data_IF_254907060637
#
_entry.id   IF_254907060637
#
_cell.length_a   1.000
_cell.length_b   1.000
_cell.length_c   1.000
_cell.angle_alpha   90.00
_cell.angle_beta   90.00
_cell.angle_gamma   90.00
#
_symmetry.space_group_name_H-M   'P 1'
#
loop_
_entity.id
_entity.type
_entity.pdbx_description
1 polymer ?
#
# COMPACT_ATOMS: atom_id res chain seq x y z
N UNK A 1 21.79 -5.20 14.21
CA UNK A 1 20.82 -6.12 13.64
C UNK A 1 19.23 -5.32 13.53
N UNK A 2 19.26 -4.44 12.42
CA UNK A 2 18.09 -3.85 12.29
C UNK A 2 17.41 -4.77 12.23
N UNK A 3 15.92 -5.01 13.27
CA UNK A 3 14.89 -6.27 13.02
C UNK A 3 13.89 -5.49 11.84
N UNK A 4 14.15 -6.64 10.50
CA UNK A 4 13.26 -6.29 9.50
C UNK A 4 11.92 -7.54 10.50
N UNK A 5 11.10 -6.21 10.55
CA UNK A 5 9.85 -6.79 11.79
C UNK A 5 8.60 -7.28 10.18
N UNK A 6 8.45 -8.73 10.49
CA UNK A 6 7.67 -9.34 9.51
C UNK A 6 6.21 -8.37 9.27
N UNK A 7 5.72 -7.96 8.40
CA UNK A 7 4.11 -7.24 8.46
C UNK A 7 3.53 -8.61 9.07
N UNK A 8 2.43 -8.01 10.32
CA UNK A 8 1.09 -8.72 10.63
C UNK A 8 0.17 -8.11 10.80
N UNK A 9 -0.79 -8.70 11.33
CA UNK A 9 -2.60 -8.60 11.29
C UNK A 9 -2.60 -7.52 11.79
N UNK A 10 -1.84 -6.21 12.53
CA UNK A 10 -1.80 -5.41 13.01
C UNK A 10 -1.75 -4.37 11.56
N UNK A 11 -0.53 -4.51 10.95
CA UNK A 11 -0.46 -3.90 9.85
C UNK A 11 -1.49 -3.80 8.47
N UNK A 12 -1.57 -5.11 8.67
CA UNK A 12 -3.01 -5.10 7.39
C UNK A 12 -4.09 -4.29 7.64
N UNK A 13 -4.64 -4.40 8.95
CA UNK A 13 -5.68 -3.93 9.83
C UNK A 13 -5.71 -2.13 9.25
N UNK A 14 -4.70 -1.86 9.88
CA UNK A 14 -4.01 -0.50 9.32
C UNK A 14 -4.05 0.10 7.98
N UNK A 15 -3.37 -0.50 7.30
CA UNK A 15 -3.15 -0.43 5.96
C UNK A 15 -4.91 -0.60 5.10
N UNK A 16 -5.63 -1.50 5.94
CA UNK A 16 -7.30 -1.27 4.93
C UNK A 16 -7.88 0.03 5.43
N UNK A 17 -7.26 0.20 6.82
CA UNK A 17 -8.11 1.87 7.26
C UNK A 17 -7.94 2.53 6.45
N UNK A 18 -6.38 3.00 6.05
CA UNK A 18 -6.08 3.92 5.41
C UNK A 18 -6.90 3.27 3.79
N UNK A 19 -6.69 2.67 3.51
CA UNK A 19 -7.47 2.47 1.88
C UNK A 19 -8.44 3.17 2.16
N UNK A 20 -9.12 2.55 2.64
CA UNK A 20 -11.03 3.31 3.36
C UNK A 20 -11.29 4.73 2.84
N UNK A 21 -10.16 4.94 4.00
CA UNK A 21 -10.05 6.41 3.98
C UNK A 21 -9.65 6.80 2.83
N UNK A 22 -8.60 6.66 2.39
CA UNK A 22 -8.21 7.02 0.49
C UNK A 22 -9.22 7.08 -0.65
N UNK A 23 -10.26 5.92 -0.24
CA UNK A 23 -11.37 5.72 -1.61
C UNK A 23 -12.11 7.04 -0.78
N UNK A 24 -12.23 7.53 0.22
CA UNK A 24 -12.99 8.44 0.43
C UNK A 24 -12.45 10.23 -0.25
N UNK A 25 -11.12 10.02 -0.55
CA UNK A 25 -10.17 11.16 -1.17
C UNK A 25 -10.13 11.72 0.70
N UNK A 26 -10.32 11.04 1.66
CA UNK A 26 -10.17 11.40 3.63
C UNK A 26 -8.54 11.21 3.99
N UNK A 27 -7.97 12.47 3.31
CA UNK A 27 -6.70 12.61 3.97
C UNK A 27 -6.64 12.68 5.31
N UNK A 28 -7.18 13.87 5.64
CA UNK A 28 -7.28 13.78 7.60
C UNK A 28 -7.61 12.74 8.13
N UNK A 29 -8.69 11.81 7.91
CA UNK A 29 -8.60 10.51 8.52
C UNK A 29 -7.30 9.76 7.99
N UNK A 30 -6.86 9.41 6.81
CA UNK A 30 -5.49 8.99 6.68
C UNK A 30 -4.51 9.32 7.61
N UNK A 31 -4.12 10.28 7.75
CA UNK A 31 -3.33 10.68 8.57
C UNK A 31 -3.69 10.82 10.56
N UNK A 32 -4.85 10.46 11.00
CA UNK A 32 -4.92 10.26 12.22
C UNK A 32 -4.86 8.70 12.45
N UNK A 33 -5.41 8.18 11.18
CA UNK A 33 -4.54 6.37 11.34
C UNK A 33 -3.32 6.19 11.38
N UNK A 34 -2.06 7.46 10.82
CA UNK A 34 -1.09 7.51 10.90
C UNK A 34 -0.18 8.47 12.41
N UNK A 35 -0.74 9.43 12.95
CA UNK A 35 -0.09 10.35 13.65
C UNK A 35 -0.71 9.97 14.98
N UNK A 36 -2.19 9.71 15.27
CA UNK A 36 -3.20 9.68 16.38
C UNK A 36 -3.03 8.24 17.14
N UNK A 37 -2.91 7.45 15.80
CA UNK A 37 -2.75 5.50 17.04
C UNK A 37 -0.88 5.65 17.15
N UNK A 38 -0.16 6.74 17.19
CA UNK A 38 1.43 6.79 17.63
C UNK A 38 2.16 5.60 16.40
N UNK A 39 1.69 5.50 15.06
CA UNK A 39 2.52 4.14 15.09
C UNK A 39 4.15 4.36 15.03
N UNK A 40 4.93 3.88 15.63
CA UNK A 40 6.42 3.94 16.13
C UNK A 40 6.53 4.14 13.82
N UNK A 41 7.76 4.89 14.31
CA UNK A 41 8.18 5.70 12.58
C UNK A 41 8.96 4.57 11.70
N UNK A 42 9.50 2.95 12.88
CA UNK A 42 10.31 2.31 12.31
C UNK A 42 9.07 0.99 12.17
N UNK A 43 7.30 1.15 12.13
CA UNK A 43 6.21 0.39 11.56
C UNK A 43 5.96 0.95 10.29
N UNK A 44 6.21 1.64 9.86
CA UNK A 44 5.80 2.65 8.85
C UNK A 44 6.25 1.62 7.57
N UNK A 45 7.28 1.15 7.36
CA UNK A 45 7.82 0.34 6.38
C UNK A 45 6.72 -1.10 6.64
N UNK A 46 6.40 -1.62 7.62
CA UNK A 46 5.54 -2.90 7.47
C UNK A 46 4.33 -1.98 7.06
N UNK A 47 3.56 -0.99 7.23
CA UNK A 47 2.48 -0.09 6.41
C UNK A 47 2.32 -0.13 5.33
N UNK A 48 4.07 0.33 4.71
CA UNK A 48 3.69 0.64 3.41
C UNK A 48 3.77 -1.16 2.81
N UNK A 49 4.51 -2.21 2.99
CA UNK A 49 4.70 -3.45 2.79
C UNK A 49 3.30 -3.58 2.59
N UNK A 50 1.87 -3.84 3.71
CA UNK A 50 0.97 -4.48 3.61
C UNK A 50 0.19 -3.78 2.99
N UNK A 51 0.42 -2.31 2.43
CA UNK A 51 -0.61 -1.97 1.64
C UNK A 51 -0.55 -1.94 0.38
N UNK A 52 1.01 -2.10 -0.13
CA UNK A 52 1.06 -2.87 -1.45
C UNK A 52 0.93 -4.27 -1.33
N UNK A 53 0.80 -5.17 -0.40
CA UNK A 53 0.57 -6.38 -0.19
C UNK A 53 -1.00 -6.67 -1.15
N UNK A 54 -1.68 -5.64 -0.02
CA UNK A 54 -2.91 -5.80 -0.19
C UNK A 54 -3.63 -5.37 -1.52
N UNK A 55 -2.93 -4.50 -2.14
CA UNK A 55 -3.45 -3.88 -3.74
C UNK A 55 -3.19 -5.24 -4.50
N UNK A 56 -1.79 -6.18 -4.84
CA UNK A 56 -1.62 -7.26 -5.32
C UNK A 56 -2.73 -8.09 -4.93
N UNK A 57 -3.34 -8.32 -3.63
CA UNK A 57 -4.59 -9.40 -3.27
C UNK A 57 -6.15 -9.10 -4.25
N UNK A 58 -5.80 -7.43 -4.11
CA UNK A 58 -7.13 -7.26 -4.43
C UNK A 58 -7.40 -6.82 -5.61
N UNK A 59 -5.45 -6.49 -6.41
CA UNK A 59 -6.00 -6.91 -8.33
C UNK A 59 -6.05 -8.31 -8.54
N UNK A 60 -5.68 -9.40 -7.70
CA UNK A 60 -5.65 -11.05 -8.02
C UNK A 60 -7.33 -11.29 -8.39
N UNK A 61 -8.71 -10.57 -7.04
CA UNK A 61 -9.73 -10.87 -6.83
C UNK A 61 -10.84 -10.03 -7.72
N UNK A 62 -10.18 -8.93 -7.93
CA UNK A 62 -11.47 -8.04 -8.63
C UNK A 62 -10.94 -7.73 -9.88
N UNK A 63 -9.96 -8.12 -10.77
CA UNK A 63 -9.46 -7.85 -11.83
C UNK A 63 -9.38 -9.00 -13.11
N UNK A 64 -10.00 -9.46 -14.03
CA UNK A 64 -9.50 -10.46 -15.18
C UNK A 64 -8.14 -10.42 -15.62
N UNK A 65 -7.76 -11.23 -16.09
CA UNK A 65 -6.33 -11.79 -16.15
C UNK A 65 -5.30 -10.52 -17.31
N UNK A 66 -6.56 -9.92 -18.41
CA UNK A 66 -5.79 -8.75 -18.81
C UNK A 66 -5.77 -7.49 -18.32
N UNK A 67 -6.88 -7.16 -17.46
CA UNK A 67 -6.74 -6.12 -16.40
C UNK A 67 -5.42 -6.17 -15.50
N UNK A 68 -5.10 -7.53 -15.18
CA UNK A 68 -3.98 -7.68 -14.18
C UNK A 68 -2.56 -7.15 -15.09
N UNK A 69 -2.56 -7.89 -16.04
CA UNK A 69 -1.47 -7.11 -16.83
C UNK A 69 -1.66 -5.64 -17.31
N UNK A 70 -2.77 -5.19 -17.50
CA UNK A 70 -2.21 -3.56 -17.79
C UNK A 70 -1.87 -3.40 -16.68
N UNK A 71 -2.30 -3.08 -15.76
CA UNK A 71 -2.25 -3.02 -14.63
C UNK A 71 -0.51 -3.40 -14.05
N UNK A 72 0.33 -4.59 -14.47
CA UNK A 72 1.46 -4.48 -14.67
C UNK A 72 2.38 -4.12 -14.99
N UNK A 73 2.18 -3.69 -16.41
CA UNK A 73 2.62 -2.50 -17.34
C UNK A 73 2.59 -1.22 -16.95
N UNK A 74 1.70 -0.65 -16.44
CA UNK A 74 1.29 0.49 -16.43
C UNK A 74 2.05 0.77 -15.17
N UNK A 75 2.73 0.18 -13.53
CA UNK A 75 3.41 -0.26 -12.50
C UNK A 75 4.55 -0.34 -13.47
N UNK A 76 4.49 -1.09 -14.10
CA UNK A 76 6.74 -1.39 -14.74
C UNK A 76 7.03 -0.04 -15.59
N UNK A 77 6.29 0.31 -16.58
CA UNK A 77 6.46 2.00 -16.58
C UNK A 77 6.61 2.88 -16.31
N UNK A 78 6.11 3.44 -14.71
CA UNK A 78 5.66 3.99 -13.84
C UNK A 78 6.54 3.59 -12.99
N UNK A 79 7.23 2.67 -12.50
CA UNK A 79 8.59 2.19 -11.76
C UNK A 79 9.83 2.82 -12.26
N UNK A 80 9.87 3.18 -13.92
CA UNK A 80 11.44 2.79 -14.53
C UNK A 80 11.26 4.45 -15.03
N UNK A 81 10.21 4.89 -15.59
CA UNK A 81 10.16 5.85 -17.05
C UNK A 81 10.61 7.06 -16.02
N UNK A 82 11.84 7.91 -16.55
CA UNK A 82 11.60 9.21 -16.15
C UNK A 82 10.72 10.61 -17.22
N UNK A 83 10.42 9.97 -18.35
CA UNK A 83 9.50 11.12 -19.14
C UNK A 83 8.23 10.81 -18.72
N UNK A 84 7.55 9.81 -18.01
CA UNK A 84 6.39 10.30 -17.54
C UNK A 84 6.85 11.51 -16.39
N UNK A 85 6.62 12.35 -16.19
CA UNK A 85 6.03 13.56 -15.38
C UNK A 85 5.08 13.00 -14.09
N UNK A 86 5.56 12.26 -13.48
CA UNK A 86 5.18 11.21 -12.19
C UNK A 86 5.89 11.95 -10.91
N UNK A 87 4.81 12.27 -9.93
CA UNK A 87 5.30 12.67 -8.45
C UNK A 87 6.09 10.86 -8.33
N UNK A 88 7.17 11.70 -7.37
CA UNK A 88 8.30 10.92 -6.78
C UNK A 88 8.06 10.24 -5.95
N UNK A 89 7.07 10.31 -5.52
CA UNK A 89 6.37 9.31 -4.70
C UNK A 89 5.01 8.11 -4.92
N UNK A 90 4.71 8.32 -6.04
CA UNK A 90 3.86 7.82 -6.78
C UNK A 90 4.67 6.70 -7.57
N UNK A 91 5.98 7.35 -8.32
CA UNK A 91 7.00 6.47 -8.61
C UNK A 91 7.90 5.04 -7.30
N UNK A 92 7.74 5.64 -6.24
CA UNK A 92 8.19 5.00 -5.39
C UNK A 92 7.45 3.59 -4.99
N UNK A 93 6.09 4.38 -4.66
CA UNK A 93 4.99 3.25 -5.20
C UNK A 93 4.89 1.75 -6.15
N UNK A 94 5.18 2.63 -6.93
CA UNK A 94 5.43 1.69 -8.24
C UNK A 94 6.25 0.70 -8.38
N UNK A 95 7.87 1.07 -7.95
CA UNK A 95 8.74 -0.01 -7.48
C UNK A 95 8.85 -0.40 -6.48
N UNK A 96 7.60 -0.04 -5.28
CA UNK A 96 7.45 -1.33 -4.57
C UNK A 96 6.76 -1.63 -4.83
N UNK A 97 5.56 -1.78 -6.05
CA UNK A 97 4.93 -2.75 -6.34
C UNK A 97 5.18 -3.62 -6.98
N UNK A 98 6.37 -3.46 -8.30
CA UNK A 98 7.00 -4.26 -8.88
C UNK A 98 7.83 -5.22 -8.38
N UNK A 99 8.70 -4.91 -7.02
CA UNK A 99 9.37 -5.28 -6.25
C UNK A 99 9.05 -6.68 -5.45
N UNK A 100 7.46 -6.50 -4.75
CA UNK A 100 7.29 -6.98 -3.91
C UNK A 100 6.07 -8.35 -5.23
N UNK A 101 5.58 -7.83 -6.72
CA UNK A 101 5.33 -9.18 -7.29
C UNK A 101 6.41 -10.16 -7.88
N UNK A 102 7.70 -9.39 -8.54
CA UNK A 102 8.72 -9.91 -8.31
C UNK A 102 9.25 -10.69 -7.19
N UNK A 103 8.96 -10.46 -6.15
CA UNK A 103 9.78 -11.33 -4.95
C UNK A 103 10.65 -10.99 -4.76
N UNK A 104 11.24 -9.70 -4.70
CA UNK A 104 12.86 -8.86 -4.45
C UNK A 104 12.50 -8.01 -3.39
N UNK A 105 13.18 -8.73 -1.81
CA UNK A 105 13.03 -8.62 -1.13
C UNK A 105 14.43 -6.89 -0.70
N UNK A 106 15.58 -6.81 -1.34
CA UNK A 106 16.39 -5.54 -1.87
C UNK A 106 15.78 -4.60 -2.08
N UNK A 107 15.20 -5.33 -3.47
CA UNK A 107 14.50 -3.84 -4.37
C UNK A 107 13.31 -2.96 -3.03
N UNK A 108 12.80 -4.37 -2.35
CA UNK A 108 11.52 -3.26 -1.44
C UNK A 108 12.28 -2.48 -0.24
N UNK A 109 13.31 -2.84 -0.04
CA UNK A 109 14.82 -2.19 1.04
C UNK A 109 14.95 -1.01 0.48
N UNK A 110 15.06 -0.89 -0.76
CA UNK A 110 16.03 0.27 -1.53
C UNK A 110 14.52 1.46 -1.95
N UNK A 111 13.60 0.85 -2.13
CA UNK A 111 12.33 1.74 -2.18
C UNK A 111 12.39 2.73 -1.06
N UNK A 112 12.45 1.81 0.67
CA UNK A 112 12.14 2.47 1.72
C UNK A 112 13.11 3.12 1.99
N UNK A 113 14.06 2.71 1.45
CA UNK A 113 15.21 3.79 1.69
C UNK A 113 15.54 4.67 1.04
N UNK A 114 15.20 4.76 0.01
CA UNK A 114 15.39 6.27 -0.92
C UNK A 114 13.90 6.90 -0.01
N UNK A 115 13.19 6.07 0.22
CA UNK A 115 11.68 7.33 0.71
C UNK A 115 12.43 7.90 1.64
N UNK A 116 13.20 7.36 2.62
CA UNK A 116 13.93 7.89 3.92
C UNK A 116 14.51 9.16 4.02
N UNK A 117 15.25 9.16 3.02
CA UNK A 117 16.12 10.03 2.74
C UNK A 117 15.69 11.69 2.68
N UNK A 118 14.08 11.46 2.46
CA UNK A 118 13.56 13.04 2.38
C UNK A 118 12.34 13.07 3.90
N UNK A 119 12.52 14.53 4.20
CA UNK A 119 11.91 14.66 5.61
C UNK A 119 10.65 14.33 5.27
N UNK A 120 9.77 13.34 6.29
CA UNK A 120 8.56 12.51 6.38
C UNK A 120 8.31 11.65 4.91
N UNK A 121 9.14 11.23 4.90
CA UNK A 121 9.47 10.92 2.88
C UNK A 121 8.64 9.18 3.24
N UNK A 122 8.51 8.49 4.78
CA UNK A 122 7.89 7.21 4.74
C UNK A 122 6.23 7.67 4.89
N UNK A 123 6.02 8.77 5.81
CA UNK A 123 4.45 9.20 5.71
C UNK A 123 3.95 9.35 4.40
N UNK A 124 4.70 10.40 3.85
CA UNK A 124 3.91 10.36 2.33
C UNK A 124 4.19 9.67 1.18
N UNK A 125 4.94 8.46 1.67
CA UNK A 125 4.90 7.21 0.80
C UNK A 125 3.80 6.04 1.44
N UNK A 126 3.46 6.23 2.53
CA UNK A 126 2.39 5.24 3.10
C UNK A 126 1.25 6.12 2.25
N UNK A 127 0.59 7.35 2.64
CA UNK A 127 -0.32 7.76 2.49
C UNK A 127 -0.35 7.86 0.73
N UNK A 128 0.55 7.75 -0.10
CA UNK A 128 0.63 7.72 -1.45
C UNK A 128 -0.01 6.17 -1.83
N UNK A 129 0.65 5.50 -1.16
CA UNK A 129 0.77 3.95 -1.79
C UNK A 129 -1.20 3.82 -1.36
N UNK A 130 -2.25 4.48 -0.35
CA UNK A 130 -3.54 4.20 -0.25
C UNK A 130 -3.94 4.58 -1.16
N UNK A 131 -3.67 6.05 -1.90
CA UNK A 131 -4.07 6.53 -2.39
C UNK A 131 -3.77 5.90 -3.98
N UNK A 132 -2.76 5.23 -4.68
CA UNK A 132 -2.58 4.48 -5.28
C UNK A 132 -3.45 3.39 -5.54
N UNK A 133 -3.59 2.39 -4.88
CA UNK A 133 -4.43 1.36 -4.33
C UNK A 133 -6.46 1.59 -5.35
N UNK A 134 -6.47 2.75 -4.56
CA UNK A 134 -7.71 3.66 -4.64
C UNK A 134 -8.40 4.65 -5.96
N UNK A 135 -6.86 4.59 -7.18
CA UNK A 135 -6.84 4.63 -7.97
C UNK A 135 -6.65 4.14 -9.46
N UNK A 136 -5.70 2.59 -8.57
CA UNK A 136 -6.18 1.65 -9.72
C UNK A 136 -6.97 0.89 -9.68
N UNK A 137 -7.53 0.12 -8.76
CA UNK A 137 -9.03 -0.16 -8.72
C UNK A 137 -10.34 0.44 -8.22
N UNK A 138 -11.14 1.09 -9.33
CA UNK A 138 -12.36 1.97 -9.17
C UNK A 138 -13.33 1.28 -8.54
N UNK A 139 -13.30 -0.16 -8.28
CA UNK A 139 -14.56 -1.25 -8.19
C UNK A 139 -14.21 -1.04 -6.82
N UNK A 140 -13.13 -0.63 -5.50
CA UNK A 140 -13.63 -0.63 -4.48
C UNK A 140 -14.66 0.52 -4.47
N UNK A 141 -15.05 1.15 -5.14
CA UNK A 141 -15.81 2.70 -4.52
C UNK A 141 -17.42 2.11 -4.92
N UNK A 142 -17.59 0.59 -5.78
CA UNK A 142 -18.85 0.00 -5.35
C UNK A 142 -19.33 -0.70 -4.21
N UNK A 143 -20.62 -0.94 -4.13
CA UNK A 143 -21.01 -1.66 -2.68
C UNK A 143 -20.52 -2.99 -2.64
N UNK A 144 -19.52 -4.15 -3.56
CA UNK A 144 -19.34 -5.16 -3.71
C UNK A 144 -17.51 -4.92 -3.57
N UNK A 145 -17.09 -3.93 -3.38
CA UNK A 145 -16.02 -3.48 -3.52
C UNK A 145 -15.38 -2.57 -1.82
N UNK A 146 -16.78 -2.12 -1.09
CA UNK A 146 -16.78 -1.66 0.03
C UNK A 146 -16.90 -2.82 1.17
N UNK A 147 -17.93 -3.82 0.62
CA UNK A 147 -18.12 -5.05 1.06
C UNK A 147 -16.60 -6.21 1.26
N UNK A 148 -15.44 -6.18 0.54
CA UNK A 148 -14.74 -6.92 0.44
C UNK A 148 -13.39 -6.31 1.20
N UNK A 149 -13.81 -4.70 1.10
CA UNK A 149 -12.37 -4.54 2.36
C UNK A 149 -13.07 -4.51 3.71
N UNK A 150 -14.65 -4.35 3.85
CA UNK A 150 -14.46 -4.69 5.27
C UNK A 150 -14.71 -5.91 5.83
N UNK A 151 -14.90 -7.47 4.78
CA UNK A 151 -14.33 -8.29 5.15
C UNK A 151 -12.67 -8.76 5.57
N UNK A 152 -12.07 -7.99 4.37
CA UNK A 152 -10.55 -8.22 4.64
C UNK A 152 -9.98 -7.74 6.15
N UNK A 153 -10.94 -6.30 6.56
CA UNK A 153 -10.63 -5.38 7.73
C UNK A 153 -10.90 -6.57 9.10
N UNK A 154 -11.95 -6.82 8.81
CA UNK A 154 -12.94 -8.13 10.19
C UNK A 154 -11.50 -9.34 10.03
N UNK A 155 -11.03 -10.05 8.81
CA UNK A 155 -10.00 -10.63 9.29
C UNK A 155 -8.71 -10.89 9.64
N UNK A 156 -8.62 -9.48 9.57
CA UNK A 156 -7.27 -8.74 10.18
C UNK A 156 -7.75 -9.02 11.32
N UNK A 157 -8.35 -8.29 11.73
CA UNK A 157 -8.90 -8.01 13.73
C UNK A 157 -8.79 -9.28 13.80
N UNK A 158 -9.36 -10.19 13.48
CA UNK A 158 -9.91 -11.71 14.26
C UNK A 158 -8.05 -12.30 14.15
N UNK A 159 -7.38 -12.15 12.90
CA UNK A 159 -6.07 -12.65 13.30
C UNK A 159 -5.01 -11.93 14.39
N UNK A 160 -5.29 -10.54 14.29
CA UNK A 160 -5.08 -10.15 15.59
C UNK A 160 -4.81 -10.02 16.81
N UNK A 161 -6.19 -10.50 17.29
CA UNK A 161 -6.59 -11.11 18.60
C UNK A 161 -6.85 -12.81 18.65
N UNK A 162 -6.33 -13.33 17.80
CA UNK A 162 -5.85 -15.21 17.81
C UNK A 162 -4.72 -15.16 17.81
N UNK A 163 -4.05 -14.13 18.57
CA UNK A 163 -2.56 -14.23 19.16
C UNK A 163 -2.62 -14.31 20.43
#
# INVERSE_FOLDING_TARGET
>A
MSGDESVGAADFRRALALIQHGERGDVAGMRVIIDDEVIPTHRLSQLIRATVSILWQLVAQLCEPDEVAEIGETLTLASTDDEIDLDRDNRLVARMAMAQHSGDPSAEYEVLRDADRAPDGLLRLALTAAGVVSALLPQLRTAWGRQLLDNLAMQALREENGH
#
